data_IF_536540193954
#
_entry.id   IF_536540193954
#
_cell.length_a   1.000
_cell.length_b   1.000
_cell.length_c   1.000
_cell.angle_alpha   90.00
_cell.angle_beta   90.00
_cell.angle_gamma   90.00
#
_symmetry.space_group_name_H-M   'P 1'
#
loop_
_entity.id
_entity.type
_entity.pdbx_description
1 polymer ?
#
# COMPACT_ATOMS: atom_id res chain seq x y z
N UNK A 1 2.50 11.31 28.23
CA UNK A 1 4.04 9.93 27.53
C UNK A 1 3.40 9.17 26.20
N UNK A 2 3.66 9.91 25.14
CA UNK A 2 3.43 9.05 24.37
C UNK A 2 4.30 7.76 23.30
N UNK A 3 4.32 6.60 23.60
CA UNK A 3 4.63 5.82 22.92
C UNK A 3 4.58 5.33 21.44
N UNK A 4 5.96 6.23 21.38
CA UNK A 4 5.99 5.70 19.65
C UNK A 4 6.13 4.31 19.19
N UNK A 5 5.46 3.76 18.63
CA UNK A 5 5.57 2.79 18.31
C UNK A 5 6.79 2.98 17.08
N UNK A 6 8.26 2.14 17.62
CA UNK A 6 8.90 2.71 16.31
C UNK A 6 8.94 1.25 15.25
N UNK A 7 8.35 1.93 14.52
CA UNK A 7 8.57 0.40 12.73
C UNK A 7 9.30 0.16 13.08
N UNK A 8 9.73 -1.48 14.00
CA UNK A 8 11.30 -1.76 13.87
C UNK A 8 11.38 -2.47 12.45
N UNK A 9 12.77 -1.84 12.08
CA UNK A 9 12.95 -1.89 10.38
C UNK A 9 13.00 -3.20 10.01
N UNK A 10 13.29 -4.26 10.84
CA UNK A 10 12.83 -5.53 10.58
C UNK A 10 11.64 -6.43 10.24
N UNK A 11 10.69 -5.53 10.58
CA UNK A 11 9.40 -5.54 9.87
C UNK A 11 8.72 -5.42 8.56
N UNK A 12 9.52 -4.00 8.11
CA UNK A 12 9.61 -4.02 7.20
C UNK A 12 10.26 -4.35 5.87
N UNK A 13 11.53 -4.72 6.24
CA UNK A 13 11.93 -5.65 6.05
C UNK A 13 11.78 -7.57 5.22
N UNK A 14 11.26 -7.44 6.30
CA UNK A 14 10.06 -8.78 6.18
C UNK A 14 8.96 -8.61 5.65
N UNK A 15 8.25 -7.88 5.62
CA UNK A 15 7.08 -7.29 4.55
C UNK A 15 7.50 -7.56 2.96
N UNK A 16 8.21 -6.07 2.85
CA UNK A 16 9.04 -6.59 1.39
C UNK A 16 9.56 -8.12 0.66
N UNK A 17 9.88 -8.56 1.74
CA UNK A 17 10.53 -9.94 1.21
C UNK A 17 9.65 -10.98 0.77
N UNK A 18 8.54 -10.70 1.97
CA UNK A 18 7.14 -11.40 1.73
C UNK A 18 6.47 -11.00 0.45
N UNK A 19 6.18 -9.71 0.17
CA UNK A 19 5.29 -9.54 -1.05
C UNK A 19 6.18 -9.69 -2.64
N UNK A 20 7.73 -9.50 -2.49
CA UNK A 20 8.49 -9.89 -3.81
C UNK A 20 8.16 -11.32 -3.89
N UNK A 21 7.83 -12.41 -2.62
CA UNK A 21 7.77 -13.92 -3.38
C UNK A 21 5.93 -14.12 -3.30
N UNK A 22 5.36 -13.52 -3.14
CA UNK A 22 3.55 -13.68 -3.01
C UNK A 22 3.61 -13.04 -4.89
N UNK A 23 4.19 -11.79 -5.27
CA UNK A 23 3.96 -11.04 -6.45
C UNK A 23 5.23 -11.66 -7.50
N UNK A 24 5.93 -11.86 -7.08
CA UNK A 24 6.82 -12.53 -7.93
C UNK A 24 8.11 -10.72 -8.37
N UNK A 25 7.73 -10.00 -7.78
CA UNK A 25 8.74 -8.49 -8.17
C UNK A 25 9.76 -8.73 -7.31
N UNK A 26 10.93 -8.25 -8.07
CA UNK A 26 11.84 -8.41 -7.08
C UNK A 26 12.16 -7.87 -5.89
N UNK A 27 13.03 -7.99 -4.77
CA UNK A 27 13.31 -7.69 -3.39
C UNK A 27 13.82 -6.66 -3.48
N UNK A 28 15.19 -6.56 -4.53
CA UNK A 28 15.91 -5.29 -4.29
C UNK A 28 15.15 -4.09 -4.88
N UNK A 29 14.36 -4.54 -6.02
CA UNK A 29 13.36 -3.41 -6.54
C UNK A 29 12.39 -2.48 -5.48
N UNK A 30 11.90 -3.48 -5.24
CA UNK A 30 11.20 -3.28 -4.07
C UNK A 30 11.41 -2.34 -2.72
N UNK A 31 13.01 -2.67 -2.19
CA UNK A 31 13.58 -2.30 -1.16
C UNK A 31 13.86 -0.97 -1.83
N UNK A 32 14.51 -0.44 -3.07
CA UNK A 32 14.66 0.59 -3.55
C UNK A 32 13.81 1.31 -3.34
N UNK A 33 12.83 1.34 -3.76
CA UNK A 33 11.75 2.15 -3.91
C UNK A 33 11.08 2.43 -2.66
N UNK A 34 10.91 1.24 -1.95
CA UNK A 34 11.18 1.69 -0.15
C UNK A 34 11.58 2.97 0.28
N UNK A 35 13.05 2.69 -0.03
CA UNK A 35 14.27 3.48 0.47
C UNK A 35 13.66 5.09 -0.50
N UNK A 36 13.35 4.74 -1.59
CA UNK A 36 13.50 6.25 -2.76
C UNK A 36 12.22 6.94 -2.00
N UNK A 37 10.96 6.41 -2.13
CA UNK A 37 10.06 7.20 -1.77
C UNK A 37 9.90 7.75 0.02
N UNK A 38 10.40 6.87 1.00
CA UNK A 38 9.67 6.91 2.37
C UNK A 38 11.00 6.67 3.33
N UNK A 39 12.39 6.39 2.68
CA UNK A 39 13.69 5.90 3.52
C UNK A 39 13.05 5.09 4.30
N UNK A 40 12.35 4.10 3.82
CA UNK A 40 11.68 2.89 4.99
C UNK A 40 10.91 3.00 6.14
N UNK A 41 10.38 4.22 6.18
CA UNK A 41 9.35 4.59 7.11
C UNK A 41 8.09 4.30 6.18
N UNK A 42 7.60 3.29 7.43
CA UNK A 42 5.78 3.17 7.06
C UNK A 42 4.76 4.11 7.29
N UNK A 43 5.54 5.31 8.26
CA UNK A 43 4.29 6.34 8.27
C UNK A 43 4.63 7.59 7.40
N UNK A 44 5.26 7.53 6.58
CA UNK A 44 5.59 8.82 5.48
C UNK A 44 4.69 9.37 5.62
N UNK A 45 4.52 10.90 5.48
CA UNK A 45 3.31 11.38 4.85
C UNK A 45 3.81 12.28 4.23
N UNK A 46 3.47 13.08 2.83
CA UNK A 46 3.46 13.81 1.61
C UNK A 46 2.87 15.08 2.39
N UNK A 47 3.12 16.42 1.85
CA UNK A 47 2.76 17.65 2.74
C UNK A 47 1.87 18.13 1.64
N UNK A 48 1.90 17.64 0.88
CA UNK A 48 1.40 18.50 -0.84
C UNK A 48 0.30 17.63 -1.38
N UNK A 49 0.23 16.18 -0.87
CA UNK A 49 -0.41 15.64 -1.58
C UNK A 49 -1.07 14.38 -1.05
N UNK A 50 -2.11 13.60 -1.23
CA UNK A 50 -2.44 12.09 -0.46
C UNK A 50 -1.43 11.43 -0.38
N UNK A 51 -0.27 11.39 -0.83
CA UNK A 51 0.58 10.46 -0.64
C UNK A 51 1.16 9.70 0.46
N UNK A 52 1.26 8.23 0.62
CA UNK A 52 1.19 7.78 2.52
C UNK A 52 1.71 6.47 2.36
N UNK A 53 2.24 6.36 3.38
CA UNK A 53 2.95 5.28 3.79
C UNK A 53 4.50 5.08 2.93
N UNK A 54 5.01 3.70 2.84
CA UNK A 54 6.50 2.71 2.74
C UNK A 54 6.53 3.14 0.69
N UNK A 55 5.55 3.66 0.30
CA UNK A 55 5.12 3.51 -1.20
C UNK A 55 4.73 4.85 -1.29
N UNK A 56 4.54 5.52 -0.93
CA UNK A 56 4.30 7.05 -0.86
C UNK A 56 2.98 6.59 -2.29
N UNK A 57 1.78 5.58 -2.09
CA UNK A 57 0.61 5.93 -2.40
C UNK A 57 -0.33 7.09 -2.02
N UNK A 58 -0.36 7.63 -3.49
CA UNK A 58 -1.85 8.36 -3.55
C UNK A 58 -3.07 7.61 -3.26
N UNK A 59 -4.51 8.69 -2.84
CA UNK A 59 -5.45 7.92 -2.71
C UNK A 59 -6.04 7.19 -3.75
N UNK A 60 -5.97 7.60 -4.82
CA UNK A 60 -6.72 6.83 -6.50
C UNK A 60 -6.01 5.64 -6.80
N UNK A 61 -4.59 5.59 -6.52
CA UNK A 61 -4.35 4.48 -6.94
C UNK A 61 -4.10 3.21 -5.91
N UNK A 62 -4.16 3.71 -4.78
CA UNK A 62 -4.32 3.16 -3.87
C UNK A 62 -5.62 2.32 -3.40
N UNK A 63 -6.52 3.09 -3.70
CA UNK A 63 -7.63 1.89 -3.59
C UNK A 63 -8.43 1.59 -5.26
N UNK A 64 -7.91 1.93 -6.57
CA UNK A 64 -7.26 1.19 -7.19
C UNK A 64 -6.98 -0.41 -6.93
N UNK A 65 -5.65 -0.07 -6.72
CA UNK A 65 -4.40 -0.99 -6.32
C UNK A 65 -5.45 -2.52 -5.44
N UNK A 66 -5.93 -2.03 -3.79
CA UNK A 66 -6.81 -2.55 -3.16
C UNK A 66 -7.48 -3.19 -3.78
N UNK A 67 -8.87 -2.50 -4.91
CA UNK A 67 -9.76 -3.43 -5.38
C UNK A 67 -10.01 -4.18 -6.25
N UNK A 68 -8.47 -3.96 -7.16
CA UNK A 68 -7.89 -5.07 -8.12
C UNK A 68 -7.38 -6.39 -7.33
N UNK A 69 -6.44 -6.36 -6.11
CA UNK A 69 -5.30 -7.09 -6.21
C UNK A 69 -5.54 -7.49 -4.31
N UNK A 70 -6.51 -7.02 -3.80
CA UNK A 70 -6.29 -7.07 -2.26
C UNK A 70 -7.11 -8.30 -1.90
N UNK A 71 -8.01 -8.92 -2.53
CA UNK A 71 -8.66 -9.67 -2.57
C UNK A 71 -7.84 -11.21 -2.75
N UNK A 72 -6.83 -11.25 -3.45
CA UNK A 72 -5.93 -11.99 -3.71
C UNK A 72 -4.87 -12.42 -2.42
N UNK A 73 -4.93 -11.25 -1.40
CA UNK A 73 -4.05 -11.20 -0.54
C UNK A 73 -4.23 -10.86 0.62
N UNK A 74 -6.02 -11.37 1.00
CA UNK A 74 -6.41 -11.43 2.14
C UNK A 74 -7.24 -10.13 2.64
N UNK A 75 -7.09 -9.03 1.79
CA UNK A 75 -7.77 -7.63 1.99
C UNK A 75 -9.32 -7.63 1.61
N UNK A 76 -9.55 -8.55 1.02
CA UNK A 76 -11.04 -8.44 0.40
C UNK A 76 -12.06 -7.55 0.91
N UNK A 77 -12.51 -8.11 1.62
CA UNK A 77 -12.97 -7.28 2.67
C UNK A 77 -13.01 -5.76 2.87
N UNK A 78 -11.57 -5.20 2.55
CA UNK A 78 -11.46 -3.90 2.13
C UNK A 78 -11.68 -3.60 0.75
N UNK A 79 -11.03 -4.46 0.01
CA UNK A 79 -11.59 -4.29 -1.26
C UNK A 79 -12.98 -4.47 -1.95
N UNK A 80 -13.96 -4.68 -1.37
CA UNK A 80 -15.49 -5.34 -1.41
C UNK A 80 -15.84 -3.76 -1.01
N UNK A 81 -15.11 -2.95 0.45
CA UNK A 81 -15.94 -1.60 0.21
C UNK A 81 -15.70 -0.60 -0.45
N UNK A 82 -14.89 -0.90 -0.97
CA UNK A 82 -14.14 0.16 -2.26
C UNK A 82 -15.08 0.04 -3.74
N UNK A 83 -15.59 0.90 -4.01
CA UNK A 83 -16.18 1.12 -5.25
C UNK A 83 -16.15 2.20 -6.18
N UNK A 84 -16.73 2.39 -7.29
CA UNK A 84 -16.38 3.25 -8.48
C UNK A 84 -17.71 4.09 -8.96
N UNK A 85 -17.27 5.48 -8.88
CA UNK A 85 -18.34 6.06 -9.05
C UNK A 85 -19.07 6.37 -10.37
N UNK A 86 -20.07 7.16 -10.79
CA UNK A 86 -20.34 7.62 -11.91
C UNK A 86 -19.17 8.83 -12.66
N UNK A 87 -18.48 9.09 -12.53
CA UNK A 87 -16.96 9.88 -13.17
C UNK A 87 -15.73 8.75 -12.98
N UNK A 88 -16.32 7.40 -12.91
CA UNK A 88 -14.99 6.67 -12.67
C UNK A 88 -13.76 6.55 -11.35
N UNK A 89 -14.06 7.56 -10.61
CA UNK A 89 -13.14 7.86 -9.90
C UNK A 89 -13.42 6.44 -8.33
N UNK A 90 -12.36 6.22 -7.37
CA UNK A 90 -12.99 5.21 -6.72
C UNK A 90 -13.06 5.68 -5.17
N UNK A 91 -13.75 5.01 -4.51
CA UNK A 91 -13.99 5.88 -3.77
C UNK A 91 -14.78 4.70 -2.49
N UNK A 92 -14.83 5.11 -1.52
CA UNK A 92 -15.00 4.05 -0.01
C UNK A 92 -15.94 4.93 0.80
N UNK A 93 -16.80 4.68 1.37
CA UNK A 93 -18.25 5.55 1.89
C UNK A 93 -17.94 5.19 3.52
N UNK A 94 -18.26 6.28 4.12
CA UNK A 94 -18.03 6.81 5.53
C UNK A 94 -16.91 6.36 6.06
N UNK A 95 -17.23 5.89 7.57
CA UNK A 95 -16.29 5.43 8.58
C UNK A 95 -15.34 4.71 8.30
N UNK A 96 -15.42 3.48 6.89
CA UNK A 96 -14.76 2.22 6.38
C UNK A 96 -13.69 3.12 5.69
N UNK A 97 -13.93 4.14 5.45
CA UNK A 97 -12.69 5.20 4.58
C UNK A 97 -11.01 5.08 5.30
N UNK A 98 -11.31 5.41 6.60
CA UNK A 98 -10.00 5.40 7.22
C UNK A 98 -9.12 4.33 7.27
N UNK A 99 -10.44 3.00 7.58
CA UNK A 99 -9.69 1.74 7.37
C UNK A 99 -8.90 1.32 6.45
N UNK A 100 -9.37 1.31 5.58
CA UNK A 100 -9.12 1.17 4.28
C UNK A 100 -7.78 2.16 3.44
N UNK A 101 -7.52 3.27 3.87
CA UNK A 101 -6.69 4.24 3.95
C UNK A 101 -5.22 4.05 5.08
N UNK A 102 -5.41 3.57 6.30
CA UNK A 102 -4.66 3.54 7.29
C UNK A 102 -4.13 1.91 6.83
N UNK A 103 -4.49 0.67 5.86
CA UNK A 103 -3.74 -0.07 5.08
C UNK A 103 -2.43 0.95 4.42
N UNK A 104 -2.17 1.07 3.98
CA UNK A 104 -1.18 2.08 3.63
C UNK A 104 0.15 2.08 4.15
N UNK A 105 -0.27 2.19 5.57
CA UNK A 105 1.04 2.25 6.94
C UNK A 105 1.32 1.31 7.29
N UNK A 106 0.01 0.24 6.81
CA UNK A 106 0.62 -1.27 6.65
C UNK A 106 1.63 -2.03 6.25
N UNK A 107 3.23 -2.29 6.64
CA UNK A 107 4.02 -2.68 5.72
C UNK A 107 3.92 -3.80 4.67
N UNK A 108 2.80 -5.03 5.35
CA UNK A 108 2.57 -6.06 4.65
C UNK A 108 1.76 -5.97 3.47
N UNK A 109 0.66 -4.75 3.66
CA UNK A 109 -0.51 -4.48 2.71
C UNK A 109 0.29 -3.31 1.72
N UNK A 110 1.16 -2.62 2.22
CA UNK A 110 1.40 -1.85 1.09
C UNK A 110 3.10 -2.12 0.63
N UNK A 111 3.72 -2.97 0.35
CA UNK A 111 4.80 -3.91 0.15
C UNK A 111 3.93 -4.92 -1.20
N UNK A 112 3.09 -5.66 -0.74
CA UNK A 112 2.09 -6.55 -1.45
C UNK A 112 1.45 -5.45 -2.68
N UNK A 113 0.69 -4.51 -1.94
CA UNK A 113 0.09 -3.84 -3.21
C UNK A 113 1.26 -2.96 -4.25
N UNK A 114 2.07 -2.58 -3.47
CA UNK A 114 3.02 -1.95 -4.26
C UNK A 114 4.03 -3.19 -5.57
N UNK A 115 3.78 -4.50 -5.02
CA UNK A 115 4.44 -5.45 -5.81
C UNK A 115 3.69 -5.89 -6.93
N UNK A 116 1.83 -6.08 -6.26
CA UNK A 116 0.70 -5.85 -7.31
C UNK A 116 0.58 -4.99 -8.73
N UNK A 117 1.19 -3.71 -7.99
CA UNK A 117 0.95 -2.63 -8.90
C UNK A 117 2.08 -2.86 -9.99
N UNK A 118 3.17 -3.02 -9.20
CA UNK A 118 4.61 -3.36 -10.13
C UNK A 118 4.69 -4.25 -11.48
N UNK A 119 4.04 -5.10 -11.07
CA UNK A 119 3.55 -6.76 -11.64
C UNK A 119 2.76 -6.32 -13.42
N UNK A 120 1.38 -5.33 -12.34
CA UNK A 120 0.57 -5.28 -13.46
C UNK A 120 1.11 -4.22 -14.70
N UNK A 121 2.12 -3.29 -13.86
CA UNK A 121 2.50 -2.15 -14.86
C UNK A 121 3.80 -2.94 -15.85
N UNK A 122 3.78 -4.17 -15.16
CA UNK A 122 5.08 -4.24 -16.04
C UNK A 122 4.34 -5.54 -17.31
N UNK A 123 3.15 -6.03 -17.06
CA UNK A 123 2.56 -6.77 -17.93
C UNK A 123 1.42 -6.21 -19.41
N UNK A 124 1.91 -4.83 -19.05
CA UNK A 124 1.22 -4.09 -20.22
C UNK A 124 2.47 -3.32 -21.40
#
# INVERSE_FOLDING_TARGET
>A
MAISAIPLSGGVEAAIRRASRTTGVDFDFLMKTARRESALNPSARARTSSAAGLFQFIEQTWLSTVKRHGAQHGYGQYADLIHQGSDGRWRVDGSARNVVMDLRFDADAASTMAGELTASNAAY
#
